data_IF_628125457204
#
_entry.id   IF_628125457204
#
_cell.length_a   1.000
_cell.length_b   1.000
_cell.length_c   1.000
_cell.angle_alpha   90.00
_cell.angle_beta   90.00
_cell.angle_gamma   90.00
#
_symmetry.space_group_name_H-M   'P 1'
#
loop_
_entity.id
_entity.type
_entity.pdbx_description
1 polymer ?
#
# COMPACT_ATOMS: atom_id res chain seq x y z
N UNK A 1 -25.98 -4.80 16.93
CA UNK A 1 -25.47 -3.57 17.78
C UNK A 1 -23.89 -3.77 17.99
N UNK A 2 -23.22 -2.51 17.31
CA UNK A 2 -21.93 -2.67 17.49
C UNK A 2 -21.43 -2.19 18.61
N UNK A 3 -20.83 -2.55 19.85
CA UNK A 3 -20.30 -1.92 21.30
C UNK A 3 -19.60 -3.26 22.10
N UNK A 4 -18.07 -2.95 21.60
CA UNK A 4 -17.14 -2.98 22.92
C UNK A 4 -15.83 -2.35 22.46
N UNK A 5 -15.85 -1.17 22.67
CA UNK A 5 -14.10 -0.48 23.15
C UNK A 5 -13.85 -1.71 23.81
N UNK A 6 -12.62 -2.06 23.30
CA UNK A 6 -11.77 -2.41 23.58
C UNK A 6 -11.20 -2.13 24.66
N UNK A 7 -10.92 -2.59 26.25
CA UNK A 7 -10.03 -1.65 26.97
C UNK A 7 -8.54 -1.64 26.59
N UNK A 8 -7.44 -1.07 26.32
CA UNK A 8 -6.21 -1.44 25.71
C UNK A 8 -5.27 -2.26 26.68
N UNK A 9 -5.58 -2.36 27.61
CA UNK A 9 -5.04 -3.67 28.66
C UNK A 9 -5.24 -5.07 28.51
N UNK A 10 -6.57 -5.66 27.90
CA UNK A 10 -6.88 -6.75 27.13
C UNK A 10 -6.20 -6.99 26.01
N UNK A 11 -4.93 -7.09 25.65
CA UNK A 11 -4.40 -7.48 24.46
C UNK A 11 -5.18 -9.10 24.08
N UNK A 12 -6.24 -8.76 23.76
CA UNK A 12 -7.05 -10.31 23.42
C UNK A 12 -6.72 -10.09 21.34
N UNK A 13 -6.42 -11.16 21.22
CA UNK A 13 -6.40 -11.88 19.58
C UNK A 13 -8.22 -11.01 18.91
N UNK A 14 -7.44 -11.00 17.88
CA UNK A 14 -8.78 -10.32 17.17
C UNK A 14 -10.04 -11.64 17.29
N UNK A 15 -11.45 -10.90 17.15
CA UNK A 15 -12.26 -12.03 17.19
C UNK A 15 -11.84 -13.76 16.25
N UNK A 16 -12.52 -14.23 16.71
CA UNK A 16 -12.31 -15.68 15.89
C UNK A 16 -12.60 -15.67 14.72
N UNK A 17 -13.71 -14.79 13.96
CA UNK A 17 -14.07 -14.85 12.74
C UNK A 17 -12.87 -14.00 11.95
N UNK A 18 -12.65 -12.97 12.77
CA UNK A 18 -11.49 -11.82 11.87
C UNK A 18 -10.26 -13.27 11.79
N UNK A 19 -9.80 -13.23 12.80
CA UNK A 19 -8.42 -14.45 12.35
C UNK A 19 -8.94 -15.55 11.01
N UNK A 20 -9.59 -16.26 11.17
CA UNK A 20 -10.47 -17.02 10.17
C UNK A 20 -10.32 -16.57 8.96
N UNK A 21 -11.02 -15.01 8.50
CA UNK A 21 -10.78 -14.11 7.84
C UNK A 21 -9.30 -14.17 7.06
N UNK A 22 -9.01 -13.42 8.18
CA UNK A 22 -7.59 -13.37 7.31
C UNK A 22 -6.05 -14.62 7.34
N UNK A 23 -6.79 -15.42 7.71
CA UNK A 23 -6.02 -16.91 7.17
C UNK A 23 -6.74 -17.10 5.91
N UNK A 24 -7.81 -17.31 5.29
CA UNK A 24 -8.59 -17.26 3.84
C UNK A 24 -7.85 -16.40 3.09
N UNK A 25 -7.68 -15.22 3.42
CA UNK A 25 -7.59 -14.15 2.26
C UNK A 25 -6.01 -14.22 2.58
N UNK A 26 -5.69 -14.96 3.19
CA UNK A 26 -3.84 -15.31 3.18
C UNK A 26 -3.53 -16.68 1.97
N UNK A 27 -4.30 -17.15 2.41
CA UNK A 27 -4.47 -18.62 1.54
C UNK A 27 -4.73 -18.71 0.01
N UNK A 28 -5.42 -17.58 -0.14
CA UNK A 28 -6.38 -17.12 -1.38
C UNK A 28 -5.21 -16.41 -2.03
N UNK A 29 -4.47 -15.28 -1.84
CA UNK A 29 -2.99 -14.52 -1.86
C UNK A 29 -2.64 -15.81 -2.61
N UNK A 30 -1.81 -16.41 -1.83
CA UNK A 30 -0.82 -17.50 -1.86
C UNK A 30 -0.93 -18.57 -3.41
N UNK A 31 -2.26 -18.86 -3.12
CA UNK A 31 -2.65 -19.31 -4.35
C UNK A 31 -2.00 -18.56 -5.71
N UNK A 32 -2.55 -17.78 -5.76
CA UNK A 32 -2.33 -16.92 -7.09
C UNK A 32 -0.78 -16.41 -6.95
N UNK A 33 -0.47 -15.74 -6.27
CA UNK A 33 1.28 -15.04 -6.23
C UNK A 33 2.05 -16.21 -5.72
N UNK A 34 1.61 -17.30 -5.31
CA UNK A 34 2.58 -18.63 -5.24
C UNK A 34 3.03 -18.26 -3.46
N UNK A 35 3.34 -19.23 -2.83
CA UNK A 35 3.68 -19.01 -1.56
C UNK A 35 5.62 -18.79 -1.25
N UNK A 36 6.05 -18.80 -2.36
CA UNK A 36 7.62 -18.54 -2.10
C UNK A 36 7.92 -17.25 -1.94
N UNK A 37 6.97 -16.12 -2.87
CA UNK A 37 7.73 -14.79 -2.64
C UNK A 37 7.47 -14.60 -1.45
N UNK A 38 5.81 -15.14 -0.98
CA UNK A 38 5.71 -14.54 0.94
C UNK A 38 6.88 -15.40 1.67
N UNK A 39 7.06 -16.73 1.65
CA UNK A 39 8.03 -17.05 2.73
C UNK A 39 9.54 -16.84 2.94
N UNK A 40 9.65 -16.07 1.15
CA UNK A 40 10.77 -15.53 1.13
C UNK A 40 11.37 -14.48 1.03
N UNK A 41 10.00 -13.76 0.80
CA UNK A 41 10.14 -12.11 0.98
C UNK A 41 11.18 -11.65 2.30
N UNK A 42 12.17 -10.94 2.21
CA UNK A 42 12.37 -9.69 2.69
C UNK A 42 11.63 -8.94 4.04
N UNK A 43 11.68 -9.02 5.12
CA UNK A 43 11.45 -7.83 6.56
C UNK A 43 11.73 -6.58 5.45
N UNK A 44 11.29 -5.95 4.93
CA UNK A 44 12.11 -4.55 4.39
C UNK A 44 12.00 -3.52 5.77
N UNK A 45 12.86 -3.10 6.22
CA UNK A 45 13.53 -1.90 7.10
C UNK A 45 13.51 -0.79 6.06
N UNK A 46 12.94 0.26 7.02
CA UNK A 46 13.33 1.76 6.40
C UNK A 46 14.70 1.92 6.94
N UNK A 47 15.55 1.14 6.62
CA UNK A 47 17.08 1.95 6.70
C UNK A 47 17.82 1.82 5.52
N UNK A 48 18.89 2.31 5.57
CA UNK A 48 19.87 2.63 4.32
C UNK A 48 20.15 1.42 3.60
N UNK A 49 19.99 -0.10 4.45
CA UNK A 49 20.38 -0.97 3.81
C UNK A 49 19.35 -1.73 2.78
N UNK A 50 18.45 -1.22 3.03
CA UNK A 50 16.88 -1.51 1.75
C UNK A 50 16.85 -0.63 0.74
N UNK A 51 16.97 0.84 1.51
CA UNK A 51 16.49 2.29 0.94
C UNK A 51 17.48 2.89 0.89
N UNK A 52 18.13 2.67 -0.20
CA UNK A 52 20.04 3.38 0.04
C UNK A 52 20.08 4.95 -0.97
N UNK A 53 18.88 4.85 -1.58
CA UNK A 53 18.65 5.86 -2.86
C UNK A 53 18.79 7.56 -1.57
N UNK A 54 18.80 8.29 -2.10
CA UNK A 54 19.29 9.66 -1.26
C UNK A 54 18.21 10.35 -2.43
N UNK A 55 17.19 10.74 -0.89
CA UNK A 55 16.11 11.64 -0.61
C UNK A 55 16.44 13.16 -1.60
N UNK A 56 15.81 13.43 -2.05
CA UNK A 56 16.25 14.77 -2.44
C UNK A 56 14.58 15.81 -2.61
N UNK A 57 13.82 15.41 -2.08
CA UNK A 57 12.31 15.82 -2.25
C UNK A 57 12.08 15.61 -4.04
N UNK A 58 10.39 16.07 -4.48
CA UNK A 58 10.17 16.27 -5.57
C UNK A 58 9.81 14.63 -6.15
N UNK A 59 9.81 14.82 -7.49
CA UNK A 59 9.13 13.64 -8.52
C UNK A 59 9.93 12.34 -8.36
N UNK A 60 11.01 13.08 -9.08
CA UNK A 60 12.73 11.66 -9.18
C UNK A 60 12.66 11.05 -8.21
N UNK A 61 12.71 11.61 -6.68
CA UNK A 61 12.73 11.06 -5.85
C UNK A 61 11.79 9.87 -5.16
N UNK A 62 10.55 10.16 -5.64
CA UNK A 62 8.97 9.58 -5.26
C UNK A 62 9.48 7.98 -6.58
N UNK A 63 10.01 8.53 -7.91
CA UNK A 63 10.37 7.55 -8.84
C UNK A 63 10.89 6.43 -7.92
N UNK A 64 12.10 7.15 -7.88
CA UNK A 64 13.59 5.89 -7.29
C UNK A 64 12.72 5.24 -6.52
N UNK A 65 12.30 5.68 -4.82
CA UNK A 65 11.89 4.78 -4.27
C UNK A 65 10.25 3.87 -4.99
N UNK A 66 9.35 3.90 -5.60
CA UNK A 66 8.69 3.60 -6.15
C UNK A 66 9.02 2.53 -7.39
N UNK A 67 10.62 2.43 -8.20
CA UNK A 67 11.09 1.34 -8.84
C UNK A 67 11.21 0.33 -7.38
N UNK A 68 12.04 0.62 -6.41
CA UNK A 68 12.48 -0.14 -5.87
C UNK A 68 11.48 -1.15 -4.82
N UNK A 69 10.57 -0.48 -4.51
CA UNK A 69 9.15 -1.18 -3.54
C UNK A 69 9.00 -1.91 -4.98
N UNK A 70 9.12 -2.10 -5.95
CA UNK A 70 8.09 -2.73 -7.56
C UNK A 70 9.24 -3.44 -7.78
N UNK A 71 10.84 -3.48 -7.34
CA UNK A 71 12.01 -4.92 -7.40
C UNK A 71 11.58 -4.98 -6.13
N UNK A 72 11.88 -4.74 -4.93
CA UNK A 72 11.03 -5.80 -4.05
C UNK A 72 10.14 -6.92 -4.43
N UNK A 73 8.63 -6.41 -4.70
CA UNK A 73 7.69 -7.02 -5.57
C UNK A 73 7.62 -7.67 -6.66
N UNK A 74 8.95 -7.87 -6.91
CA UNK A 74 9.26 -8.72 -8.09
C UNK A 74 8.89 -8.10 -9.59
N UNK A 75 8.94 -6.53 -9.72
CA UNK A 75 8.82 -5.64 -11.22
C UNK A 75 9.35 -5.11 -11.43
N UNK A 76 10.74 -5.94 -12.09
CA UNK A 76 12.29 -5.02 -12.49
C UNK A 76 12.01 -4.21 -13.22
N UNK A 77 11.29 -3.88 -14.59
CA UNK A 77 11.30 -3.90 -15.62
C UNK A 77 10.09 -2.82 -16.22
N UNK A 78 9.03 -2.09 -14.66
CA UNK A 78 8.21 -1.31 -15.11
C UNK A 78 8.55 -0.12 -15.00
N UNK A 79 7.48 0.68 -16.33
CA UNK A 79 7.82 2.33 -16.09
C UNK A 79 7.16 2.66 -15.38
N UNK A 80 7.60 3.72 -14.39
CA UNK A 80 6.59 4.57 -13.36
C UNK A 80 6.28 5.56 -14.01
N UNK A 81 5.51 6.21 -13.93
CA UNK A 81 4.88 8.09 -13.94
C UNK A 81 4.51 8.11 -12.60
N UNK A 82 4.71 9.66 -11.98
CA UNK A 82 4.28 10.07 -10.98
C UNK A 82 4.24 11.36 -11.29
N UNK A 83 2.94 11.55 -10.95
CA UNK A 83 1.64 13.07 -10.66
C UNK A 83 2.15 13.09 -9.45
N UNK A 84 2.73 14.49 -8.91
CA UNK A 84 2.34 15.17 -7.94
C UNK A 84 1.40 16.15 -8.07
N UNK A 85 0.21 16.09 -6.84
CA UNK A 85 -0.79 17.27 -6.98
C UNK A 85 -0.40 18.48 -5.73
N UNK A 86 -0.58 19.72 -6.10
CA UNK A 86 -0.92 20.71 -5.30
C UNK A 86 -1.67 20.42 -4.21
N UNK A 87 -1.49 21.01 -3.05
CA UNK A 87 -2.84 20.54 -1.85
C UNK A 87 -3.43 21.87 -2.26
N UNK A 88 -4.97 21.92 -3.26
CA UNK A 88 -5.78 22.91 -3.46
C UNK A 88 -7.03 22.06 -2.54
N UNK A 89 -7.09 22.86 -1.41
CA UNK A 89 -8.41 22.33 -0.72
C UNK A 89 -9.78 22.69 -1.32
N UNK A 90 -9.62 23.38 -2.70
CA UNK A 90 -10.80 23.00 -3.31
C UNK A 90 -10.83 22.14 -4.51
N UNK A 91 -10.12 21.60 -4.19
CA UNK A 91 -10.33 20.19 -5.69
C UNK A 91 -10.11 18.65 -4.71
N UNK A 92 -10.14 18.38 -3.93
CA UNK A 92 -10.01 17.42 -2.45
C UNK A 92 -11.54 16.12 -2.96
N UNK A 93 -11.70 16.25 -4.20
CA UNK A 93 -12.73 15.21 -4.77
C UNK A 93 -12.63 15.56 -6.40
N UNK A 94 -11.31 15.91 -7.03
CA UNK A 94 -11.46 16.35 -8.65
C UNK A 94 -10.11 15.46 -8.58
N UNK A 95 -9.44 14.99 -8.10
CA UNK A 95 -8.02 14.19 -8.75
C UNK A 95 -8.34 12.78 -8.47
N UNK A 96 -7.92 12.53 -10.31
CA UNK A 96 -8.42 11.48 -10.66
C UNK A 96 -7.91 10.04 -9.79
N UNK A 97 -9.12 9.35 -9.13
CA UNK A 97 -8.72 7.57 -9.11
C UNK A 97 -8.35 8.18 -7.42
N UNK A 98 -8.16 9.43 -6.94
CA UNK A 98 -7.46 8.78 -5.45
C UNK A 98 -8.51 8.07 -4.65
N UNK A 99 -8.42 7.21 -3.62
CA UNK A 99 -9.14 6.36 -2.66
C UNK A 99 -10.07 7.13 -1.91
N UNK A 100 -10.89 6.37 -1.72
CA UNK A 100 -11.95 7.21 -0.42
C UNK A 100 -10.57 7.50 1.05
N UNK A 101 -11.28 8.14 1.49
CA UNK A 101 -10.53 8.35 2.91
C UNK A 101 -10.25 7.57 4.24
N UNK A 102 -9.38 6.80 4.16
CA UNK A 102 -9.42 5.57 5.21
C UNK A 102 -9.37 5.77 6.55
N UNK A 103 -10.14 6.00 7.60
CA UNK A 103 -10.18 5.35 8.89
C UNK A 103 -9.47 7.11 9.03
N UNK A 104 -9.93 8.20 8.82
CA UNK A 104 -10.06 9.47 9.26
C UNK A 104 -8.59 10.21 7.96
N UNK A 105 -8.02 9.60 7.59
CA UNK A 105 -6.78 9.98 7.21
C UNK A 105 -7.47 9.83 5.55
N UNK A 106 -6.61 10.87 4.84
CA UNK A 106 -6.65 11.37 3.15
C UNK A 106 -5.49 10.14 3.00
N UNK A 107 -5.11 9.30 1.56
CA UNK A 107 -3.91 8.66 0.86
C UNK A 107 -2.94 9.69 0.89
N UNK A 108 -2.08 9.90 1.28
CA UNK A 108 -1.06 10.82 0.48
C UNK A 108 -0.35 10.47 -0.91
N UNK A 109 -0.54 8.60 -1.05
CA UNK A 109 -0.11 8.57 -2.03
C UNK A 109 -0.82 7.47 -2.51
N UNK A 110 -1.25 6.70 -3.79
CA UNK A 110 -2.07 6.25 -4.55
C UNK A 110 -1.55 5.84 -5.86
N UNK A 111 -1.73 4.57 -6.23
CA UNK A 111 -1.97 3.80 -7.66
C UNK A 111 -3.10 4.44 -8.23
N UNK A 112 -2.73 5.10 -9.63
CA UNK A 112 -3.99 5.39 -10.51
C UNK A 112 -4.50 4.08 -11.34
N UNK A 113 -5.23 3.47 -11.61
CA UNK A 113 -5.63 2.12 -12.22
C UNK A 113 -6.00 2.82 -13.89
N UNK A 114 -5.59 2.30 -14.88
CA UNK A 114 -5.95 2.76 -16.12
C UNK A 114 -6.70 1.05 -16.49
N UNK A 115 -7.28 1.66 -17.54
CA UNK A 115 -8.29 0.80 -18.22
C UNK A 115 -7.26 -0.19 -19.52
N UNK A 116 -7.37 -1.45 -19.34
CA UNK A 116 -6.66 -2.29 -20.33
C UNK A 116 -4.73 -1.77 -20.20
N UNK A 117 -4.51 -1.84 -18.55
CA UNK A 117 -3.30 -2.19 -18.61
C UNK A 117 -2.83 -3.16 -19.29
N UNK A 118 -1.73 -3.37 -19.87
CA UNK A 118 -1.05 -4.35 -20.85
C UNK A 118 0.40 -4.44 -20.52
N UNK A 119 0.89 -5.46 -20.90
CA UNK A 119 2.23 -5.69 -20.47
C UNK A 119 2.85 -4.63 -21.30
N UNK A 120 3.84 -3.46 -20.85
CA UNK A 120 5.39 -2.93 -21.51
C UNK A 120 4.47 -1.23 -20.87
N UNK A 121 2.94 -1.15 -20.65
CA UNK A 121 2.25 0.36 -19.99
C UNK A 121 3.32 0.75 -18.86
N UNK A 122 3.33 2.35 -18.56
CA UNK A 122 3.68 2.97 -17.62
C UNK A 122 3.01 2.83 -16.78
N UNK A 123 3.42 2.12 -15.40
CA UNK A 123 2.65 2.30 -13.84
C UNK A 123 2.63 3.49 -13.36
N UNK A 124 1.18 4.08 -13.30
CA UNK A 124 1.29 5.78 -13.17
C UNK A 124 0.35 5.94 -10.97
N UNK A 125 0.96 6.66 -10.83
CA UNK A 125 1.42 7.05 -9.21
C UNK A 125 0.38 8.40 -9.40
N UNK A 126 0.16 9.04 -8.65
CA UNK A 126 -0.26 10.15 -7.83
C UNK A 126 0.31 10.64 -6.16
N UNK A 127 0.91 11.39 -6.07
CA UNK A 127 1.20 11.81 -4.50
C UNK A 127 1.18 13.50 -4.23
N UNK A 128 0.59 13.93 -2.77
CA UNK A 128 0.24 14.78 -2.86
C UNK A 128 1.31 15.69 -2.44
N UNK A 129 1.62 16.91 -2.49
CA UNK A 129 2.93 17.51 -2.34
C UNK A 129 3.37 17.73 -0.55
N UNK A 130 2.07 17.81 -0.07
CA UNK A 130 2.48 17.68 1.59
C UNK A 130 3.33 16.40 2.10
N UNK A 131 2.90 15.51 1.24
CA UNK A 131 3.56 14.11 1.41
C UNK A 131 5.18 14.14 1.51
N UNK A 132 5.50 14.81 0.55
CA UNK A 132 6.93 14.75 0.28
C UNK A 132 8.39 15.31 1.44
N UNK A 133 6.87 16.15 2.29
CA UNK A 133 7.65 16.74 3.60
C UNK A 133 7.55 15.52 4.73
N UNK A 134 6.83 14.53 4.47
CA UNK A 134 6.16 13.79 5.44
C UNK A 134 6.68 12.02 5.12
N UNK A 135 7.72 11.79 5.05
CA UNK A 135 8.53 10.33 4.74
C UNK A 135 7.89 9.58 5.71
N UNK A 136 7.65 9.32 7.04
CA UNK A 136 7.05 8.86 8.08
C UNK A 136 5.07 8.35 7.26
N UNK A 137 4.90 9.54 6.24
CA UNK A 137 3.27 8.94 6.06
C UNK A 137 3.26 8.56 4.58
N UNK A 138 4.48 9.15 3.60
CA UNK A 138 4.53 9.03 2.32
C UNK A 138 5.53 7.10 1.94
N UNK A 139 6.37 7.06 2.54
CA UNK A 139 6.78 5.67 2.72
C UNK A 139 5.75 4.27 2.96
N UNK A 140 4.86 4.08 3.54
CA UNK A 140 3.69 3.67 4.15
C UNK A 140 2.65 3.58 3.30
N UNK A 141 2.65 4.75 2.52
CA UNK A 141 0.98 5.08 1.51
C UNK A 141 1.60 4.75 0.16
N UNK A 142 3.03 5.09 -0.34
CA UNK A 142 3.12 4.48 -1.69
C UNK A 142 3.49 3.08 -1.33
N UNK A 143 4.16 2.15 -0.11
CA UNK A 143 3.75 0.72 -0.26
C UNK A 143 2.51 -0.24 -0.57
N UNK A 144 1.77 0.85 0.03
CA UNK A 144 0.04 0.53 -0.28
C UNK A 144 -0.10 0.47 -1.60
N UNK A 145 0.04 1.76 -2.45
CA UNK A 145 0.04 1.91 -3.46
C UNK A 145 0.85 1.10 -4.59
N UNK A 146 2.20 0.42 -4.17
CA UNK A 146 2.51 -0.41 -4.67
C UNK A 146 1.62 -1.74 -4.70
N UNK A 147 1.53 -2.35 -3.43
CA UNK A 147 0.58 -3.50 -3.15
C UNK A 147 -0.46 -3.43 -4.21
N UNK A 148 -1.56 -2.62 -4.30
CA UNK A 148 -2.67 -2.47 -4.83
C UNK A 148 -2.10 -2.39 -6.52
N UNK A 149 -1.02 -1.87 -7.19
CA UNK A 149 -0.78 -1.59 -8.42
C UNK A 149 -0.13 -3.70 -8.68
N UNK A 150 0.34 -4.13 -7.74
CA UNK A 150 0.44 -5.47 -7.74
C UNK A 150 -0.46 -6.27 -8.17
N UNK A 151 -1.43 -6.11 -7.33
CA UNK A 151 -2.55 -7.07 -7.58
C UNK A 151 -3.32 -6.24 -8.87
N UNK A 152 -2.87 -5.45 -9.99
CA UNK A 152 -3.94 -5.27 -11.10
C UNK A 152 -3.07 -6.16 -11.59
N UNK A 153 -1.39 -5.82 -11.95
CA UNK A 153 -0.88 -6.66 -12.34
C UNK A 153 -0.93 -7.95 -12.52
N UNK A 154 -1.30 -9.05 -11.42
CA UNK A 154 -1.73 -9.89 -11.16
C UNK A 154 -2.82 -10.79 -11.20
N UNK A 155 -4.29 -9.41 -11.72
CA UNK A 155 -5.45 -9.69 -11.82
C UNK A 155 -6.01 -10.66 -10.64
N UNK A 156 -5.87 -10.55 -9.08
CA UNK A 156 -6.43 -10.05 -8.04
C UNK A 156 -7.47 -8.84 -7.91
N UNK A 157 -8.37 -9.36 -8.07
CA UNK A 157 -9.74 -9.06 -8.28
C UNK A 157 -10.33 -8.62 -6.88
N UNK A 158 -11.14 -8.10 -6.86
CA UNK A 158 -11.50 -7.89 -5.34
C UNK A 158 -13.38 -8.11 -5.45
N UNK A 159 -13.18 -9.11 -4.57
CA UNK A 159 -14.71 -9.51 -4.62
C UNK A 159 -15.88 -8.93 -4.07
N UNK A 160 -17.25 -8.60 -4.74
CA UNK A 160 -17.85 -7.87 -4.18
C UNK A 160 -18.49 -8.26 -2.81
N UNK A 161 -18.79 -7.28 -1.74
CA UNK A 161 -18.79 -6.96 -0.36
C UNK A 161 -17.79 -7.00 0.62
N UNK A 162 -16.58 -6.99 -0.14
CA UNK A 162 -15.34 -7.24 0.50
C UNK A 162 -14.66 -5.91 0.41
N UNK A 163 -13.70 -4.70 1.33
CA UNK A 163 -13.21 -3.86 1.51
C UNK A 163 -12.17 -3.96 0.68
N UNK A 164 -11.96 -3.57 -0.67
CA UNK A 164 -10.26 -3.96 -1.34
C UNK A 164 -9.06 -3.52 -0.73
N UNK A 165 -9.32 -2.35 0.37
CA UNK A 165 -8.26 -1.74 1.11
C UNK A 165 -7.60 -2.75 1.92
N UNK A 166 -8.21 -3.89 2.62
CA UNK A 166 -7.84 -4.42 3.47
C UNK A 166 -7.09 -5.85 2.86
N UNK A 167 -7.69 -6.21 1.66
CA UNK A 167 -6.64 -7.16 0.47
C UNK A 167 -5.71 -6.19 0.31
N UNK A 168 -5.36 -5.29 0.00
CA UNK A 168 -3.95 -4.66 -0.28
C UNK A 168 -3.60 -4.38 0.89
N UNK A 169 -3.94 -4.75 1.82
CA UNK A 169 -3.06 -4.44 3.57
C UNK A 169 -2.16 -6.00 3.65
N UNK A 170 -3.14 -6.96 3.21
CA UNK A 170 -2.57 -8.45 3.27
C UNK A 170 -1.67 -8.71 2.20
N UNK A 171 -1.54 -7.89 0.66
CA UNK A 171 -0.51 -8.08 0.19
C UNK A 171 0.46 -7.03 0.38
N UNK A 172 0.06 -5.93 0.92
CA UNK A 172 1.31 -5.29 1.15
C UNK A 172 2.83 -6.26 2.45
N UNK A 173 1.40 -7.11 3.51
CA UNK A 173 2.54 -7.93 3.75
C UNK A 173 3.41 -8.84 3.52
N UNK A 174 2.26 -9.40 2.40
CA UNK A 174 3.10 -10.86 1.24
C UNK A 174 4.12 -10.27 0.73
N UNK A 175 4.57 -9.30 0.40
CA UNK A 175 5.12 -8.76 -0.62
C UNK A 175 6.26 -8.16 0.51
N UNK A 176 6.26 -7.63 2.24
CA UNK A 176 7.09 -8.01 2.84
C UNK A 176 7.35 -6.47 3.29
N UNK A 177 6.28 -5.76 3.27
CA UNK A 177 5.82 -4.45 3.09
C UNK A 177 5.45 -4.00 4.46
N UNK A 178 5.36 -5.29 5.41
CA UNK A 178 4.81 -5.24 6.86
C UNK A 178 5.45 -3.97 7.61
N UNK A 179 6.52 -4.05 7.69
CA UNK A 179 7.40 -3.29 9.02
C UNK A 179 7.30 -1.52 8.38
N UNK A 180 6.95 -1.63 7.03
CA UNK A 180 6.93 -0.09 6.49
C UNK A 180 5.43 0.08 6.85
N UNK A 181 4.54 -0.25 6.94
CA UNK A 181 3.17 -0.09 7.13
C UNK A 181 2.70 -0.23 8.62
N UNK A 182 3.66 -0.79 10.01
CA UNK A 182 3.44 -0.72 11.10
C UNK A 182 2.92 0.17 11.37
N UNK A 183 3.70 1.12 12.01
CA UNK A 183 3.79 2.66 12.70
C UNK A 183 2.75 3.17 11.87
N UNK A 184 2.14 3.18 10.69
CA UNK A 184 0.75 3.96 10.45
C UNK A 184 -0.25 3.12 11.15
N UNK A 185 0.05 1.85 11.68
CA UNK A 185 -1.04 1.42 12.15
C UNK A 185 -1.21 1.64 13.64
N UNK A 186 -0.55 2.39 14.19
CA UNK A 186 -0.17 2.72 15.88
C UNK A 186 -1.65 4.15 15.69
N UNK A 187 -2.01 4.52 14.71
CA UNK A 187 -2.66 6.13 15.14
C UNK A 187 -4.16 5.48 14.54
N UNK A 188 -4.36 4.20 15.05
CA UNK A 188 -6.11 3.67 15.53
C UNK A 188 -6.09 3.88 16.72
N UNK A 189 -5.27 3.97 17.59
CA UNK A 189 -4.97 3.73 19.22
C UNK A 189 -4.96 5.35 19.84
N UNK A 190 -4.70 6.40 18.96
CA UNK A 190 -4.59 7.71 19.52
C UNK A 190 -6.16 8.68 19.54
#
# INVERSE_FOLDING_TARGET
>A
MLGAEADPKDVTLPPPRERQWLIEQTALLLQQIGWRSYALAPLLEPTPAFFPDKWAGGEASVVRLLRRLLRYAGHEDVVVEVVIHDEDPARRGEVLAKPPTMRGHDPIAWYVPSPGARPGRALRFAVEAIGLREPENLVPSLARAVAQAHRGLAGLDTPEGIPGARLVDLTGFALGFGLLTTDASQRFYA
#
